data_IF_415654351526
#
_entry.id   IF_415654351526
#
_cell.length_a   1.000
_cell.length_b   1.000
_cell.length_c   1.000
_cell.angle_alpha   90.00
_cell.angle_beta   90.00
_cell.angle_gamma   90.00
#
_symmetry.space_group_name_H-M   'P 1'
#
loop_
_entity.id
_entity.type
_entity.pdbx_description
1 polymer ?
#
# COMPACT_ATOMS: atom_id res chain seq x y z
N UNK A 1 -2.90 -25.18 -30.76
CA UNK A 1 -3.52 -24.35 -30.41
C UNK A 1 -2.94 -23.50 -28.95
N UNK A 2 -2.39 -22.25 -29.31
CA UNK A 2 -2.38 -21.90 -27.81
C UNK A 2 -2.93 -20.98 -27.16
N UNK A 3 -3.73 -21.16 -25.76
CA UNK A 3 -4.35 -20.32 -25.50
C UNK A 3 -3.60 -19.09 -25.03
N UNK A 4 -4.44 -17.96 -25.49
CA UNK A 4 -3.54 -16.51 -25.23
C UNK A 4 -3.80 -16.54 -23.60
N UNK A 5 -2.57 -15.73 -23.28
CA UNK A 5 -2.50 -15.21 -21.49
C UNK A 5 -3.56 -14.52 -21.36
N UNK A 6 -4.13 -15.42 -20.20
CA UNK A 6 -5.31 -14.51 -19.47
C UNK A 6 -4.76 -13.40 -19.20
N UNK A 7 -5.35 -12.00 -19.68
CA UNK A 7 -5.23 -10.67 -18.91
C UNK A 7 -5.60 -10.94 -17.56
N UNK A 8 -4.73 -10.53 -16.80
CA UNK A 8 -4.33 -10.80 -15.39
C UNK A 8 -5.09 -9.54 -14.80
N UNK A 9 -6.34 -9.38 -14.56
CA UNK A 9 -7.35 -8.61 -13.84
C UNK A 9 -6.85 -7.58 -13.02
N UNK A 10 -7.23 -6.28 -12.47
CA UNK A 10 -6.57 -5.58 -11.67
C UNK A 10 -5.73 -5.84 -10.45
N UNK A 11 -6.55 -7.38 -10.17
CA UNK A 11 -6.11 -8.06 -9.03
C UNK A 11 -4.33 -7.89 -8.76
N UNK A 12 -3.35 -8.09 -10.23
CA UNK A 12 -1.82 -8.16 -9.81
C UNK A 12 -1.45 -6.53 -9.65
N UNK A 13 -2.06 -5.23 -10.28
CA UNK A 13 -1.82 -4.04 -9.95
C UNK A 13 -1.97 -3.83 -8.52
N UNK A 14 -2.88 -3.96 -7.89
CA UNK A 14 -2.77 -3.66 -6.64
C UNK A 14 -1.99 -4.34 -5.25
N UNK A 15 -1.74 -5.69 -5.58
CA UNK A 15 -1.05 -6.33 -5.39
C UNK A 15 -0.08 -5.62 -4.68
N UNK A 16 0.94 -5.37 -6.20
CA UNK A 16 1.55 -4.62 -6.79
C UNK A 16 1.49 -3.66 -5.64
N UNK A 17 0.99 -2.79 -5.75
CA UNK A 17 0.82 -1.56 -5.61
C UNK A 17 0.93 -1.36 -3.55
N UNK A 18 0.50 -2.23 -2.79
CA UNK A 18 0.29 -2.85 -1.70
C UNK A 18 1.46 -2.71 -1.48
N UNK A 19 2.77 -3.60 -2.04
CA UNK A 19 4.09 -4.08 -1.75
C UNK A 19 4.95 -2.94 -2.02
N UNK A 20 5.07 -2.08 -3.62
CA UNK A 20 5.14 -0.88 -3.45
C UNK A 20 5.84 0.37 -2.13
N UNK A 21 4.63 0.11 -1.69
CA UNK A 21 4.00 1.18 -0.80
C UNK A 21 4.40 1.13 0.35
N UNK A 22 4.51 -0.58 0.88
CA UNK A 22 5.53 -1.04 2.11
C UNK A 22 6.87 -0.77 1.81
N UNK A 23 7.47 -1.00 0.90
CA UNK A 23 8.80 -0.85 0.87
C UNK A 23 8.94 1.01 0.68
N UNK A 24 8.54 1.56 0.53
CA UNK A 24 8.20 3.15 0.40
C UNK A 24 8.25 3.32 2.17
N UNK A 25 6.86 2.69 3.11
CA UNK A 25 6.81 3.42 4.30
C UNK A 25 8.35 2.54 4.97
N UNK A 26 8.77 1.14 4.66
CA UNK A 26 10.29 1.28 5.36
C UNK A 26 11.20 1.89 5.01
N UNK A 27 11.52 2.66 3.58
CA UNK A 27 12.60 3.73 3.33
C UNK A 27 12.55 4.56 4.45
N UNK A 28 11.07 5.42 4.51
CA UNK A 28 10.79 6.46 5.01
C UNK A 28 10.92 6.72 6.14
N UNK A 29 11.10 4.90 7.35
CA UNK A 29 11.35 4.84 8.45
C UNK A 29 13.07 4.47 8.96
N UNK A 30 13.31 4.39 8.02
CA UNK A 30 14.81 4.67 7.52
C UNK A 30 15.35 5.53 7.94
N UNK A 31 15.07 6.34 7.41
CA UNK A 31 15.63 8.12 7.13
C UNK A 31 15.03 9.24 8.46
N UNK A 32 13.56 8.07 8.61
CA UNK A 32 13.05 8.88 10.06
C UNK A 32 14.54 8.16 11.14
N UNK A 33 14.75 7.34 11.65
CA UNK A 33 15.53 6.99 12.04
C UNK A 33 17.05 7.55 12.16
N UNK A 34 17.62 7.93 10.91
CA UNK A 34 18.98 8.88 10.84
C UNK A 34 18.48 10.06 10.63
N UNK A 35 17.47 10.60 11.13
CA UNK A 35 16.94 12.04 11.14
C UNK A 35 16.78 12.71 12.45
N UNK A 36 17.53 13.82 12.57
CA UNK A 36 17.31 14.14 14.55
C UNK A 36 15.95 14.71 14.68
N UNK A 37 15.20 14.13 15.68
CA UNK A 37 13.86 14.48 16.19
C UNK A 37 13.67 15.79 16.20
N UNK A 38 12.79 16.49 15.87
CA UNK A 38 12.05 18.12 16.32
C UNK A 38 12.53 19.08 15.46
N UNK A 39 12.81 18.72 14.24
CA UNK A 39 13.46 19.54 12.85
C UNK A 39 12.48 19.04 11.98
N UNK A 40 12.20 19.65 11.07
CA UNK A 40 10.95 20.51 9.80
C UNK A 40 11.20 18.72 9.03
N UNK A 41 12.05 18.04 8.91
CA UNK A 41 12.15 16.96 8.17
C UNK A 41 12.00 15.81 8.96
N UNK A 42 11.97 16.23 10.18
CA UNK A 42 12.08 14.77 10.98
C UNK A 42 10.28 14.89 10.68
N UNK A 43 9.60 15.94 10.81
CA UNK A 43 8.23 15.98 11.46
C UNK A 43 7.28 15.52 9.20
N UNK A 44 7.91 16.28 8.22
CA UNK A 44 8.27 16.10 7.25
C UNK A 44 8.01 14.51 7.03
N UNK A 45 9.42 13.89 7.44
CA UNK A 45 9.06 12.48 7.14
C UNK A 45 8.32 11.53 8.00
N UNK A 46 7.41 12.11 9.28
CA UNK A 46 6.01 11.52 9.76
C UNK A 46 4.66 12.08 8.99
N UNK A 47 4.83 12.64 8.71
CA UNK A 47 3.61 13.06 7.88
C UNK A 47 3.84 12.42 6.21
N UNK A 48 4.95 11.88 5.57
CA UNK A 48 5.11 10.92 4.73
C UNK A 48 4.99 9.42 4.69
N UNK A 49 4.95 9.08 6.15
CA UNK A 49 4.74 7.82 6.54
C UNK A 49 3.56 7.84 6.88
N UNK A 50 2.46 8.41 7.06
CA UNK A 50 1.06 8.55 7.66
C UNK A 50 0.39 8.57 6.11
N UNK A 51 1.00 9.18 5.42
CA UNK A 51 0.30 9.80 4.19
C UNK A 51 0.39 8.22 3.70
N UNK A 52 1.43 7.52 3.43
CA UNK A 52 1.97 6.13 2.55
C UNK A 52 0.72 4.97 3.14
N UNK A 53 0.91 5.11 4.25
CA UNK A 53 -0.10 4.02 5.65
C UNK A 53 -1.36 3.97 5.20
N UNK A 54 -2.11 5.12 4.99
CA UNK A 54 -3.20 5.48 5.21
C UNK A 54 -3.82 5.11 3.42
N UNK A 55 -2.64 5.30 2.60
CA UNK A 55 -2.61 4.66 0.94
C UNK A 55 -2.67 3.13 1.16
N UNK A 56 -1.67 2.97 1.63
CA UNK A 56 -2.11 1.11 2.37
C UNK A 56 -2.58 0.73 2.73
N UNK A 57 -3.79 1.04 3.74
CA UNK A 57 -5.02 1.01 4.40
C UNK A 57 -5.88 0.74 3.08
N UNK A 58 -5.72 1.75 2.41
CA UNK A 58 -6.85 1.82 1.91
C UNK A 58 -7.40 0.68 0.38
N UNK A 59 -5.97 0.21 0.20
CA UNK A 59 -5.92 -0.72 -0.74
C UNK A 59 -6.25 -2.22 -0.02
N UNK A 60 -6.13 -2.58 1.42
CA UNK A 60 -6.21 -3.42 2.02
C UNK A 60 -8.18 -3.51 2.44
N UNK A 61 -8.68 -2.62 2.85
CA UNK A 61 -9.96 -1.97 2.80
C UNK A 61 -10.96 -2.29 1.75
N UNK A 62 -10.37 -2.20 0.63
CA UNK A 62 -11.41 -2.58 -0.87
C UNK A 62 -10.83 -3.76 -1.32
N UNK A 63 -9.58 -4.62 -0.80
CA UNK A 63 -9.45 -6.19 -0.56
C UNK A 63 -10.66 -6.72 -0.30
N UNK A 64 -10.75 -5.81 1.31
CA UNK A 64 -11.47 -6.88 2.30
C UNK A 64 -13.29 -6.35 1.77
N UNK A 65 -13.29 -5.38 1.50
CA UNK A 65 -14.74 -5.20 0.45
C UNK A 65 -15.29 -6.09 -0.41
N UNK A 66 -13.89 -6.58 -1.03
CA UNK A 66 -14.19 -7.14 -2.23
C UNK A 66 -14.81 -8.88 -1.85
N UNK A 67 -15.11 -8.68 -0.64
CA UNK A 67 -15.00 -10.61 0.21
C UNK A 67 -16.33 -10.80 -0.39
N UNK A 68 -16.93 -12.45 -0.79
CA UNK A 68 -18.12 -12.74 -1.36
C UNK A 68 -19.00 -11.70 -0.15
N UNK A 69 -20.27 -10.96 -0.77
CA UNK A 69 -21.08 -11.01 -0.38
C UNK A 69 -21.87 -12.52 -0.26
N UNK A 70 -22.40 -13.23 0.61
CA UNK A 70 -22.66 -14.03 1.41
C UNK A 70 -24.29 -13.53 1.03
N UNK A 71 -24.88 -13.79 -0.30
CA UNK A 71 -26.57 -13.82 -0.40
C UNK A 71 -27.09 -14.96 0.01
N UNK A 72 -27.29 -14.41 0.73
CA UNK A 72 -28.45 -15.23 2.24
C UNK A 72 -29.80 -15.25 1.32
N UNK A 73 -30.27 -15.97 0.37
CA UNK A 73 -31.53 -16.51 0.20
C UNK A 73 -32.03 -17.04 0.79
#
# INVERSE_FOLDING_TARGET
MSDPPKKLGPFSSEANDAAARLERITGLWQRLQLTRAHTPKYNALIDQIRAETDAFRKILDAKKGLGPKESKD
#
